data_IF_198083498717
#
_entry.id   IF_198083498717
#
_cell.length_a   1.000
_cell.length_b   1.000
_cell.length_c   1.000
_cell.angle_alpha   90.00
_cell.angle_beta   90.00
_cell.angle_gamma   90.00
#
_symmetry.space_group_name_H-M   'P 1'
#
loop_
_entity.id
_entity.type
_entity.pdbx_description
1 polymer ?
#
# COMPACT_ATOMS: atom_id res chain seq x y z
N UNK A 1 41.53 46.77 -8.58
CA UNK A 1 40.83 45.94 -7.55
C UNK A 1 39.49 45.02 -8.19
N UNK A 2 39.95 43.67 -7.74
CA UNK A 2 39.09 42.42 -7.75
C UNK A 2 38.21 42.86 -8.69
N UNK A 3 38.28 41.50 -9.52
CA UNK A 3 37.06 40.68 -10.22
C UNK A 3 36.27 40.24 -9.36
N UNK A 4 34.69 41.02 -10.16
CA UNK A 4 33.36 40.51 -9.10
C UNK A 4 32.95 38.95 -10.04
N UNK A 5 33.50 37.77 -9.15
CA UNK A 5 32.93 36.36 -8.57
C UNK A 5 31.61 35.91 -9.50
N UNK A 6 31.91 35.40 -10.34
CA UNK A 6 31.30 34.15 -10.66
C UNK A 6 30.02 33.88 -9.66
N UNK A 7 28.53 33.50 -10.10
CA UNK A 7 27.75 33.08 -9.34
C UNK A 7 27.60 31.79 -10.04
N UNK A 8 28.09 30.82 -9.00
CA UNK A 8 27.58 29.14 -9.06
C UNK A 8 27.42 28.73 -7.88
N UNK A 9 26.24 28.59 -7.80
CA UNK A 9 25.63 27.58 -7.31
C UNK A 9 24.20 26.86 -7.63
N UNK A 10 23.12 25.46 -7.18
CA UNK A 10 23.99 24.68 -6.61
C UNK A 10 23.10 23.24 -7.36
N UNK A 11 22.86 22.76 -8.03
CA UNK A 11 22.15 21.89 -8.50
C UNK A 11 22.05 20.66 -7.51
N UNK A 12 21.02 20.70 -6.54
CA UNK A 12 20.67 19.84 -5.92
C UNK A 12 19.71 18.70 -6.06
N UNK A 13 20.72 17.64 -7.38
CA UNK A 13 19.54 16.34 -7.48
C UNK A 13 20.03 15.28 -6.32
N UNK A 14 18.56 15.44 -5.83
CA UNK A 14 18.56 14.25 -4.80
C UNK A 14 18.45 13.48 -5.18
N UNK A 15 19.69 12.51 -4.97
CA UNK A 15 20.01 10.88 -5.65
C UNK A 15 19.34 10.00 -4.91
N UNK A 16 18.31 9.32 -4.94
CA UNK A 16 17.63 8.15 -4.61
C UNK A 16 18.55 7.52 -5.00
N UNK A 17 19.70 6.57 -3.55
CA UNK A 17 19.98 5.66 -3.80
C UNK A 17 19.41 3.88 -3.66
N UNK A 18 18.96 3.92 -4.93
CA UNK A 18 18.53 2.32 -4.52
C UNK A 18 19.27 1.27 -4.38
N UNK A 19 18.95 0.77 -3.27
CA UNK A 19 19.52 -0.07 -2.73
C UNK A 19 19.12 -1.54 -3.20
N UNK A 20 19.78 -1.81 -4.00
CA UNK A 20 19.66 -3.50 -4.71
C UNK A 20 20.17 -4.39 -3.79
N UNK A 21 19.47 -4.74 -2.71
CA UNK A 21 19.33 -5.44 -1.56
C UNK A 21 18.85 -6.86 -1.49
N UNK A 22 19.31 -7.99 -1.64
CA UNK A 22 18.93 -9.57 -1.66
C UNK A 22 17.29 -9.37 -0.08
N UNK A 23 16.36 -9.23 -1.16
CA UNK A 23 14.92 -9.24 -0.18
C UNK A 23 14.70 -10.72 -0.10
N UNK A 24 15.34 -11.20 1.12
CA UNK A 24 15.08 -12.41 1.41
C UNK A 24 14.00 -12.80 1.38
N UNK A 25 13.63 -14.60 0.84
CA UNK A 25 12.29 -15.31 1.00
C UNK A 25 11.75 -14.70 2.32
N UNK A 26 11.10 -13.26 2.67
CA UNK A 26 10.27 -13.61 3.71
C UNK A 26 9.05 -14.25 3.43
N UNK A 27 8.17 -15.10 4.21
CA UNK A 27 6.78 -15.40 3.53
C UNK A 27 6.00 -14.17 3.77
N UNK A 28 5.48 -13.90 2.36
CA UNK A 28 4.42 -13.06 1.82
C UNK A 28 3.69 -13.30 2.76
N UNK A 29 3.50 -12.07 3.78
CA UNK A 29 1.97 -12.05 4.55
C UNK A 29 0.74 -11.91 3.41
N UNK A 30 -0.18 -12.25 3.64
CA UNK A 30 -1.38 -12.25 3.15
C UNK A 30 -2.41 -11.97 3.58
N UNK A 31 -3.03 -11.34 3.19
CA UNK A 31 -4.94 -10.82 3.58
C UNK A 31 -5.73 -11.65 2.66
N UNK A 32 -6.56 -12.52 3.21
CA UNK A 32 -7.52 -13.08 3.03
C UNK A 32 -8.49 -12.02 2.53
N UNK A 33 -9.44 -12.18 1.46
CA UNK A 33 -10.42 -10.94 1.00
C UNK A 33 -11.75 -11.77 0.68
N UNK A 34 -13.03 -11.07 0.96
CA UNK A 34 -13.71 -12.08 1.16
C UNK A 34 -14.91 -11.54 0.03
N UNK A 35 -15.67 -11.92 -0.51
CA UNK A 35 -16.06 -10.74 -1.72
C UNK A 35 -17.78 -11.30 -0.69
N UNK A 36 -18.37 -9.84 -0.54
CA UNK A 36 -19.74 -10.00 -0.48
C UNK A 36 -21.25 -10.02 -1.21
N UNK A 37 -20.57 -10.54 -2.27
CA UNK A 37 -22.06 -11.17 -3.48
C UNK A 37 -21.55 -13.08 -3.45
N UNK A 38 -20.21 -13.08 -3.86
CA UNK A 38 -20.67 -14.60 -4.22
C UNK A 38 -19.24 -15.34 -2.76
N UNK A 39 -19.56 -14.62 -2.03
CA UNK A 39 -18.95 -15.16 -0.78
C UNK A 39 -17.05 -16.19 -1.24
N UNK A 40 -16.71 -15.94 -2.43
CA UNK A 40 -15.49 -16.41 -2.79
C UNK A 40 -14.03 -15.45 -1.97
N UNK A 41 -13.12 -16.21 -2.18
CA UNK A 41 -12.54 -15.86 -1.10
C UNK A 41 -10.88 -15.51 -1.98
N UNK A 42 -10.23 -14.68 -1.52
CA UNK A 42 -9.40 -14.38 -2.55
C UNK A 42 -8.11 -14.02 -1.82
N UNK A 43 -6.68 -14.41 -1.85
CA UNK A 43 -5.25 -14.48 -1.11
C UNK A 43 -4.74 -13.33 -1.88
N UNK A 44 -4.84 -11.92 -1.45
CA UNK A 44 -3.94 -10.61 -1.98
C UNK A 44 -2.68 -10.38 -0.73
N UNK A 45 -1.84 -10.06 -1.98
CA UNK A 45 -0.50 -10.27 -0.84
C UNK A 45 -0.85 -8.52 -0.07
N UNK A 46 -0.07 -9.06 1.14
CA UNK A 46 -0.76 -7.78 1.99
C UNK A 46 0.13 -6.51 2.09
N UNK A 47 1.39 -6.45 0.89
CA UNK A 47 2.32 -5.61 0.63
C UNK A 47 1.40 -4.90 -0.47
N UNK A 48 0.28 -5.39 -1.07
CA UNK A 48 -0.32 -4.97 -2.37
C UNK A 48 -1.31 -4.07 -1.56
N UNK A 49 -2.28 -4.84 -0.70
CA UNK A 49 -3.20 -4.12 -0.18
C UNK A 49 -3.13 -2.61 0.75
N UNK A 50 -1.82 -3.19 1.66
CA UNK A 50 -0.97 -1.60 2.02
C UNK A 50 -0.24 -0.69 1.14
N UNK A 51 -0.28 -1.10 0.13
CA UNK A 51 -0.34 0.02 -0.79
C UNK A 51 -0.75 1.06 -1.39
N UNK A 52 -1.84 0.13 -1.92
CA UNK A 52 -3.00 0.27 -2.04
C UNK A 52 -3.92 1.77 -1.41
N UNK A 53 -3.71 1.58 -0.08
CA UNK A 53 -4.03 2.28 1.03
C UNK A 53 -3.56 3.66 1.16
N UNK A 54 -1.93 3.54 0.89
CA UNK A 54 -1.19 4.47 1.06
C UNK A 54 -1.19 5.51 -0.55
N UNK A 55 -2.05 4.87 -1.58
CA UNK A 55 -1.99 5.53 -2.91
C UNK A 55 -2.96 6.35 -2.72
N UNK A 56 -4.47 5.81 -1.74
CA UNK A 56 -5.78 6.29 -1.96
C UNK A 56 -5.46 7.17 -0.82
N UNK A 57 -4.17 7.96 0.20
CA UNK A 57 -4.33 8.77 1.12
C UNK A 57 -4.86 8.11 2.22
N UNK A 58 -4.52 6.67 2.56
CA UNK A 58 -4.73 6.01 3.78
C UNK A 58 -6.04 6.34 4.45
N UNK A 59 -7.21 6.30 4.11
CA UNK A 59 -8.49 6.69 4.68
C UNK A 59 -8.61 5.76 5.94
N UNK A 60 -8.74 6.76 6.93
CA UNK A 60 -8.56 5.25 8.75
C UNK A 60 -9.96 4.71 8.63
N UNK A 61 -11.33 4.82 7.92
CA UNK A 61 -12.24 4.83 7.75
C UNK A 61 -12.57 3.69 7.69
N UNK A 62 -11.81 3.51 6.12
CA UNK A 62 -12.57 2.43 4.91
C UNK A 62 -11.18 1.71 4.74
N UNK A 63 -11.19 0.69 4.79
CA UNK A 63 -10.35 -0.44 4.04
C UNK A 63 -9.73 -0.77 2.44
N UNK A 64 -9.00 -0.76 1.89
CA UNK A 64 -8.67 -0.95 0.51
C UNK A 64 -9.96 -2.09 -0.41
N UNK A 65 -10.49 -2.06 -0.83
CA UNK A 65 -11.24 -2.86 -1.73
C UNK A 65 -10.84 -3.20 -3.17
N UNK A 66 -11.20 -4.58 -3.67
CA UNK A 66 -10.50 -4.99 -4.52
C UNK A 66 -11.59 -5.67 -5.66
N UNK A 67 -11.71 -5.64 -6.61
CA UNK A 67 -12.97 -6.57 -7.60
C UNK A 67 -12.74 -7.82 -7.15
N UNK A 68 -13.92 -8.55 -7.17
CA UNK A 68 -13.94 -10.13 -7.03
C UNK A 68 -13.81 -10.80 -8.76
N UNK A 69 -12.75 -11.66 -9.00
CA UNK A 69 -12.50 -11.94 -10.40
C UNK A 69 -13.52 -12.98 -10.86
N UNK A 70 -14.58 -13.57 -9.86
CA UNK A 70 -15.42 -14.36 -10.81
C UNK A 70 -16.44 -13.51 -10.76
N UNK A 71 -17.17 -12.52 -10.04
CA UNK A 71 -18.74 -11.79 -10.19
C UNK A 71 -18.45 -10.42 -9.98
N UNK A 72 -17.05 -9.73 -10.06
CA UNK A 72 -16.80 -8.44 -9.98
C UNK A 72 -17.19 -7.45 -9.26
N UNK A 73 -17.67 -8.08 -8.40
CA UNK A 73 -18.65 -7.57 -6.95
C UNK A 73 -17.23 -6.88 -6.09
N UNK A 74 -17.74 -6.36 -5.00
CA UNK A 74 -16.59 -5.48 -4.04
C UNK A 74 -15.85 -6.69 -2.83
N UNK A 75 -14.96 -6.93 -2.71
CA UNK A 75 -14.10 -7.85 -1.70
C UNK A 75 -13.34 -6.88 -0.64
N UNK A 76 -13.70 -7.14 0.52
CA UNK A 76 -13.01 -6.39 1.77
C UNK A 76 -12.33 -7.47 2.52
N UNK A 77 -11.20 -7.64 2.94
CA UNK A 77 -9.84 -8.12 3.39
C UNK A 77 -10.44 -8.27 5.17
N UNK A 78 -10.40 -9.89 5.23
CA UNK A 78 -10.97 -10.13 6.62
C UNK A 78 -10.25 -9.80 7.82
N UNK A 79 -8.77 -9.08 7.61
CA UNK A 79 -8.23 -8.36 8.53
C UNK A 79 -6.77 -7.58 7.90
N UNK A 80 -7.36 -6.03 8.73
CA UNK A 80 -6.41 -5.17 7.79
C UNK A 80 -6.28 -3.91 8.74
N UNK A 81 -4.86 -3.54 9.09
CA UNK A 81 -4.11 -2.81 9.89
C UNK A 81 -3.88 -1.52 8.90
N UNK A 82 -4.69 -0.55 8.68
CA UNK A 82 -4.38 0.15 8.24
C UNK A 82 -3.01 1.31 8.62
N UNK A 83 -2.55 1.88 7.76
CA UNK A 83 -0.86 2.81 8.01
C UNK A 83 -0.87 3.38 9.25
N UNK A 84 -2.36 4.42 9.60
CA UNK A 84 -2.78 4.93 10.56
C UNK A 84 -3.10 4.43 12.03
N UNK A 85 -2.80 3.00 11.79
CA UNK A 85 -2.86 2.32 13.21
C UNK A 85 -3.83 1.73 13.42
N UNK A 86 -5.37 2.26 12.54
CA UNK A 86 -6.94 1.68 12.73
C UNK A 86 -6.55 0.41 12.62
N UNK A 87 -7.47 -0.79 13.11
CA UNK A 87 -7.88 -2.37 13.00
C UNK A 87 -9.36 -1.98 12.10
N UNK A 88 -9.54 -3.14 10.95
CA UNK A 88 -10.04 -3.09 10.00
C UNK A 88 -10.35 -4.90 10.24
N UNK A 89 -11.59 -5.10 10.49
CA UNK A 89 -12.12 -6.41 10.92
C UNK A 89 -13.39 -6.62 10.06
N UNK A 90 -13.44 -7.82 8.75
CA UNK A 90 -14.72 -7.77 7.88
C UNK A 90 -15.94 -8.27 9.34
N UNK A 91 -15.87 -8.89 10.33
CA UNK A 91 -16.84 -9.23 11.78
C UNK A 91 -17.32 -8.17 12.15
N UNK A 92 -16.60 -7.11 12.23
CA UNK A 92 -17.45 -6.52 12.73
C UNK A 92 -18.21 -5.64 11.99
N UNK A 93 -18.96 -5.78 10.82
CA UNK A 93 -19.27 -4.92 9.80
C UNK A 93 -20.86 -5.88 9.06
N UNK A 94 -20.27 -7.33 9.44
CA UNK A 94 -21.35 -8.58 9.39
C UNK A 94 -22.09 -8.77 10.60
#
# INVERSE_FOLDING_TARGET
MSISKKLRNQNKRKKYKKKKGADHLQPKKTSINHCLMCHEEEEIPYDVVRDFDLMDGGDPTTPPRFNCEQCGGEMYPEYYKGMHGQEYKLSDIL
#
